data_IF_310521909303
#
_entry.id   IF_310521909303
#
_cell.length_a   1.000
_cell.length_b   1.000
_cell.length_c   1.000
_cell.angle_alpha   90.00
_cell.angle_beta   90.00
_cell.angle_gamma   90.00
#
_symmetry.space_group_name_H-M   'P 1'
#
loop_
_entity.id
_entity.type
_entity.pdbx_description
1 polymer ?
#
# COMPACT_ATOMS: atom_id res chain seq x y z
N UNK A 1 0.11 -21.46 -4.15
CA UNK A 1 0.54 -20.27 -4.63
C UNK A 1 1.41 -20.04 -3.54
N UNK A 2 2.24 -19.75 -3.41
CA UNK A 2 3.06 -19.19 -2.17
C UNK A 2 3.12 -17.55 -2.33
N UNK A 3 3.17 -16.41 -1.16
CA UNK A 3 2.96 -15.27 -0.98
C UNK A 3 3.93 -14.68 -2.25
N UNK A 4 5.33 -14.94 -2.52
CA UNK A 4 6.48 -14.93 -3.44
C UNK A 4 5.56 -15.15 -5.18
N UNK A 5 5.27 -16.06 -5.22
CA UNK A 5 4.46 -16.31 -6.70
C UNK A 5 3.40 -15.72 -7.12
N UNK A 6 2.70 -15.33 -5.64
CA UNK A 6 1.55 -13.74 -5.89
C UNK A 6 2.26 -12.62 -6.30
N UNK A 7 3.37 -12.10 -6.12
CA UNK A 7 4.02 -10.97 -6.10
C UNK A 7 4.73 -10.68 -7.34
N UNK A 8 5.43 -11.96 -8.11
CA UNK A 8 5.89 -11.98 -9.09
C UNK A 8 4.77 -11.83 -9.98
N UNK A 9 3.76 -12.40 -10.47
CA UNK A 9 2.37 -12.85 -10.87
C UNK A 9 1.88 -10.90 -10.96
N UNK A 10 2.01 -10.36 -10.15
CA UNK A 10 1.68 -8.92 -10.05
C UNK A 10 2.01 -8.02 -10.70
N UNK A 11 3.62 -8.26 -10.42
CA UNK A 11 4.56 -7.53 -10.79
C UNK A 11 4.51 -7.50 -12.14
N UNK A 12 4.66 -8.39 -13.16
CA UNK A 12 4.64 -9.22 -14.04
C UNK A 12 3.37 -8.42 -15.28
N UNK A 13 1.78 -8.39 -14.46
CA UNK A 13 1.12 -7.99 -14.98
C UNK A 13 0.99 -6.66 -14.96
N UNK A 14 1.63 -5.82 -14.09
CA UNK A 14 1.85 -4.36 -13.65
C UNK A 14 2.37 -3.71 -15.04
N UNK A 15 3.78 -4.52 -15.89
CA UNK A 15 4.44 -4.15 -16.87
C UNK A 15 3.72 -4.07 -18.18
N UNK A 16 2.82 -5.54 -18.47
CA UNK A 16 1.93 -5.38 -19.33
C UNK A 16 0.88 -3.98 -19.57
N UNK A 17 0.14 -4.11 -18.02
CA UNK A 17 -0.51 -2.42 -18.28
C UNK A 17 -0.02 -1.47 -18.18
N UNK A 18 1.25 -1.45 -18.13
CA UNK A 18 2.57 0.03 -17.80
C UNK A 18 2.40 0.18 -19.68
N UNK A 19 3.19 -1.02 -20.44
CA UNK A 19 3.03 -0.88 -21.50
C UNK A 19 1.50 -0.46 -22.33
N UNK A 20 0.64 -1.05 -22.02
CA UNK A 20 -0.71 -1.03 -22.87
C UNK A 20 -1.53 0.08 -22.69
N UNK A 21 -1.60 0.44 -21.45
CA UNK A 21 -1.76 2.23 -21.34
C UNK A 21 -1.18 3.34 -21.64
N UNK A 22 0.34 2.20 -21.96
CA UNK A 22 1.02 4.22 -21.97
C UNK A 22 1.50 5.20 -21.06
N UNK A 23 1.35 4.10 -19.92
CA UNK A 23 1.78 5.04 -18.29
C UNK A 23 3.59 6.03 -18.93
N UNK A 24 4.07 7.03 -18.18
CA UNK A 24 4.78 7.84 -18.15
C UNK A 24 5.40 7.32 -17.88
N UNK A 25 6.95 7.38 -18.57
CA UNK A 25 7.68 7.28 -18.32
C UNK A 25 8.50 7.35 -17.00
N UNK A 26 9.54 6.58 -16.35
CA UNK A 26 9.27 6.68 -14.60
C UNK A 26 8.25 6.25 -14.12
N UNK A 27 7.01 5.92 -14.38
CA UNK A 27 6.10 5.55 -13.58
C UNK A 27 6.19 4.47 -12.72
N UNK A 28 6.62 3.24 -13.96
CA UNK A 28 6.79 1.81 -13.31
C UNK A 28 8.04 1.93 -12.29
N UNK A 29 9.17 2.79 -12.74
CA UNK A 29 10.25 2.52 -11.98
C UNK A 29 9.90 3.31 -10.73
N UNK A 30 8.77 4.19 -10.72
CA UNK A 30 8.32 4.59 -9.05
C UNK A 30 8.35 3.90 -8.40
N UNK A 31 6.88 3.15 -9.14
CA UNK A 31 5.96 2.23 -8.69
C UNK A 31 7.00 0.83 -7.99
N UNK A 32 8.23 0.49 -8.41
CA UNK A 32 8.95 -0.61 -8.35
C UNK A 32 9.99 -0.26 -6.78
N UNK A 33 10.67 1.02 -7.22
CA UNK A 33 11.10 1.62 -6.00
C UNK A 33 10.72 1.79 -4.88
N UNK A 34 9.07 2.43 -4.53
CA UNK A 34 8.46 2.45 -3.95
C UNK A 34 8.59 1.00 -2.99
N UNK A 35 8.13 0.21 -3.78
CA UNK A 35 7.50 -1.48 -2.86
C UNK A 35 8.77 -2.06 -2.94
N UNK A 36 10.18 -1.57 -3.43
CA UNK A 36 10.86 -2.06 -2.73
C UNK A 36 11.96 -1.46 -1.39
N UNK A 37 11.15 0.03 -1.06
CA UNK A 37 11.30 0.36 0.01
C UNK A 37 10.04 -0.06 1.38
N UNK A 38 8.70 -0.53 0.98
CA UNK A 38 8.09 -0.83 1.31
C UNK A 38 7.03 -2.08 0.74
N UNK A 39 7.83 -3.44 1.91
CA UNK A 39 7.52 -4.45 1.39
C UNK A 39 5.89 -4.57 2.29
N UNK A 40 4.94 -5.23 1.41
CA UNK A 40 3.93 -5.61 1.53
C UNK A 40 2.97 -4.44 1.24
N UNK A 41 3.10 -3.23 0.30
CA UNK A 41 2.39 -2.47 0.05
C UNK A 41 2.84 -3.06 -2.05
N UNK A 42 1.38 -2.52 -2.60
CA UNK A 42 1.30 -2.52 -3.90
C UNK A 42 1.35 -1.34 -4.75
N UNK A 43 2.10 -1.04 -5.76
CA UNK A 43 1.28 0.85 -5.68
C UNK A 43 1.62 0.39 -7.42
N UNK A 44 0.52 1.60 -8.21
CA UNK A 44 0.08 1.45 -8.77
C UNK A 44 -0.25 3.09 -9.78
N UNK A 45 0.04 3.30 -10.82
CA UNK A 45 -0.14 4.17 -11.25
C UNK A 45 -1.72 4.26 -12.49
N UNK A 46 -2.52 5.29 -11.95
CA UNK A 46 -3.67 6.28 -12.13
C UNK A 46 -3.82 6.72 -13.20
N UNK A 47 -4.44 6.94 -14.47
CA UNK A 47 -4.26 7.84 -15.27
C UNK A 47 -5.36 8.99 -14.88
N UNK A 48 -5.26 10.02 -15.40
CA UNK A 48 -6.62 10.97 -15.29
C UNK A 48 -7.65 10.52 -16.15
N UNK A 49 -8.72 11.20 -15.66
CA UNK A 49 -10.22 11.21 -16.57
C UNK A 49 -10.60 9.72 -15.85
N UNK A 50 -10.09 8.63 -16.39
CA UNK A 50 -10.95 7.31 -15.29
C UNK A 50 -10.87 7.56 -13.76
N UNK A 51 -9.79 7.81 -13.05
CA UNK A 51 -9.57 7.70 -11.47
C UNK A 51 -9.77 9.29 -10.83
N UNK A 52 -10.08 10.09 -11.46
CA UNK A 52 -9.95 11.33 -11.26
C UNK A 52 -9.16 12.72 -12.22
N UNK A 53 -8.89 14.30 -11.64
CA UNK A 53 -8.88 15.26 -13.02
C UNK A 53 -7.52 15.67 -13.09
N UNK A 54 -6.45 14.60 -11.80
CA UNK A 54 -4.68 14.80 -12.19
C UNK A 54 -4.61 13.31 -11.84
N UNK A 55 -3.29 13.17 -13.01
CA UNK A 55 -2.89 11.59 -12.71
C UNK A 55 -2.22 11.76 -11.26
N UNK A 56 -2.60 9.99 -10.83
CA UNK A 56 -2.39 9.83 -9.35
C UNK A 56 -1.23 8.51 -9.39
N UNK A 57 -0.61 8.24 -8.09
CA UNK A 57 -0.78 7.11 -7.84
C UNK A 57 -1.33 6.46 -6.57
N UNK A 58 -1.47 4.99 -6.68
CA UNK A 58 -1.98 4.29 -5.36
C UNK A 58 -1.14 2.74 -4.81
N UNK A 59 -1.18 3.19 -3.60
CA UNK A 59 -0.59 2.66 -3.02
C UNK A 59 -1.92 1.27 -2.04
N UNK A 60 -1.70 0.05 -2.34
CA UNK A 60 -2.75 -0.80 -1.20
C UNK A 60 -1.52 -1.80 -0.57
N UNK A 61 -2.04 -1.68 0.91
CA UNK A 61 -1.43 -2.67 1.26
C UNK A 61 -1.83 -4.27 1.78
N UNK A 62 -1.12 -5.25 1.28
CA UNK A 62 -1.82 -6.18 1.06
C UNK A 62 -2.53 -7.26 1.62
N UNK A 63 -1.65 -6.82 2.80
CA UNK A 63 -2.80 -7.30 4.54
C UNK A 63 -3.52 -7.12 5.14
N UNK A 64 -3.05 -5.82 4.74
CA UNK A 64 -3.99 -4.55 5.78
C UNK A 64 -5.62 -4.52 4.73
N UNK A 65 -5.71 -4.53 4.14
CA UNK A 65 -6.55 -3.95 2.49
C UNK A 65 -6.49 -2.45 3.03
N UNK A 66 -5.50 -1.49 3.09
CA UNK A 66 -5.27 0.01 3.35
C UNK A 66 -4.86 0.47 2.38
N UNK A 67 -5.58 2.05 1.68
CA UNK A 67 -5.21 2.40 0.00
C UNK A 67 -4.49 3.71 0.66
N UNK A 68 -3.82 4.37 -0.04
CA UNK A 68 -3.25 5.40 -0.12
C UNK A 68 -3.15 6.05 -1.61
N UNK A 69 -3.75 7.54 -2.03
CA UNK A 69 -3.57 8.20 -3.51
C UNK A 69 -2.69 9.49 -2.88
N UNK A 70 -2.06 9.56 -3.71
CA UNK A 70 -1.10 10.62 -4.79
C UNK A 70 -1.21 11.33 -5.73
N UNK A 71 -1.04 12.48 -5.66
CA UNK A 71 -0.69 13.36 -6.98
C UNK A 71 0.31 12.47 -7.77
N UNK A 72 0.32 12.57 -9.00
CA UNK A 72 1.80 12.08 -9.71
C UNK A 72 3.11 13.56 -9.48
N UNK A 73 4.24 13.57 -9.19
CA UNK A 73 4.93 14.29 -9.06
C UNK A 73 4.65 14.88 -8.03
N UNK A 74 4.27 14.15 -6.86
CA UNK A 74 3.91 14.80 -5.13
C UNK A 74 5.81 14.57 -5.02
N UNK A 75 5.91 14.88 -3.69
CA UNK A 75 7.66 14.42 -3.18
C UNK A 75 7.28 12.83 -3.13
N UNK A 76 8.32 12.10 -3.36
CA UNK A 76 8.73 11.02 -2.90
C UNK A 76 8.52 11.09 -0.87
N UNK A 77 9.22 11.49 -0.12
CA UNK A 77 9.52 11.89 0.95
C UNK A 77 8.37 11.77 1.39
N UNK A 78 7.07 12.59 1.11
CA UNK A 78 6.27 13.31 1.19
C UNK A 78 5.09 11.55 1.68
N UNK A 79 5.23 10.77 0.34
CA UNK A 79 4.55 9.73 0.29
C UNK A 79 5.33 8.78 1.36
N UNK A 80 6.88 8.35 0.87
CA UNK A 80 7.01 7.33 2.38
C UNK A 80 7.02 7.72 3.51
N UNK A 81 6.73 8.78 3.50
CA UNK A 81 6.73 9.61 5.01
C UNK A 81 5.08 9.19 5.48
N UNK A 82 3.88 9.37 4.77
CA UNK A 82 2.70 8.72 4.55
C UNK A 82 2.21 7.47 4.90
N UNK A 83 3.00 6.45 3.99
CA UNK A 83 3.01 4.65 4.17
C UNK A 83 4.01 4.83 5.49
N UNK A 84 4.96 5.60 6.08
CA UNK A 84 5.24 4.90 7.12
C UNK A 84 4.65 5.32 8.63
N UNK A 85 3.78 6.40 8.18
CA UNK A 85 2.73 6.80 9.46
C UNK A 85 1.50 6.28 9.77
N UNK A 86 1.25 5.41 8.25
CA UNK A 86 0.20 4.61 7.93
C UNK A 86 -0.04 3.04 9.15
N UNK A 87 1.43 2.78 8.28
CA UNK A 87 1.54 1.51 9.01
C UNK A 87 2.08 1.33 10.81
N UNK A 88 2.44 2.29 10.97
CA UNK A 88 2.74 3.26 12.51
C UNK A 88 0.93 2.59 13.25
N UNK A 89 0.08 4.18 12.73
CA UNK A 89 -1.16 3.83 13.50
C UNK A 89 -1.74 2.29 13.30
N UNK A 90 -1.48 1.37 12.50
CA UNK A 90 -1.76 0.21 11.90
C UNK A 90 -1.03 -0.57 13.19
N UNK A 91 -0.23 -0.58 13.39
CA UNK A 91 0.69 -1.07 14.49
C UNK A 91 -0.17 -0.77 16.43
N UNK A 92 -0.36 0.55 15.83
CA UNK A 92 -0.54 0.73 17.16
C UNK A 92 -2.11 0.32 17.43
N UNK A 93 -2.76 0.62 16.81
CA UNK A 93 -4.42 0.29 17.03
C UNK A 93 -4.35 -1.25 17.03
N UNK A 94 -3.66 -1.94 16.68
CA UNK A 94 -3.40 -3.76 16.63
C UNK A 94 -2.98 -4.10 18.37
N UNK A 95 -1.62 -2.99 18.77
CA UNK A 95 -1.55 -3.27 19.95
C UNK A 95 -2.24 -2.83 20.57
N UNK A 96 -2.89 -1.82 20.64
CA UNK A 96 -4.07 -1.48 21.61
C UNK A 96 -5.05 -2.40 21.88
N UNK A 97 -6.38 -3.12 21.03
CA UNK A 97 -6.85 -4.01 20.60
C UNK A 97 -6.67 -5.21 20.97
N UNK A 98 -5.05 -5.71 20.91
CA UNK A 98 -4.88 -6.74 21.83
C UNK A 98 -4.43 -6.37 23.21
N UNK A 99 -4.43 -5.34 24.01
CA UNK A 99 -3.81 -4.78 25.16
C UNK A 99 -5.69 -4.78 25.41
N UNK A 100 -6.60 -4.28 24.80
CA UNK A 100 -7.80 -4.28 25.65
C UNK A 100 -8.39 -6.05 25.67
N UNK A 101 -8.13 -6.64 24.27
CA UNK A 101 -8.38 -8.07 24.75
C UNK A 101 -7.82 -8.61 25.76
N UNK A 102 -6.49 -8.62 26.06
CA UNK A 102 -6.07 -9.07 27.33
C UNK A 102 -6.86 -8.83 28.59
N UNK A 103 -7.11 -7.76 28.85
CA UNK A 103 -7.67 -6.77 29.34
C UNK A 103 -9.67 -7.40 29.67
N UNK A 104 -9.81 -7.30 28.75
CA UNK A 104 -11.52 -8.11 28.74
C UNK A 104 -11.79 -9.31 29.28
N UNK A 105 -10.55 -10.33 29.19
CA UNK A 105 -10.78 -11.35 29.35
C UNK A 105 -10.21 -11.93 30.99
N UNK A 106 -9.37 -10.92 31.45
CA UNK A 106 -9.44 -10.62 32.71
C UNK A 106 -11.01 -10.73 33.64
N UNK A 107 -12.46 -10.19 33.15
CA UNK A 107 -12.93 -10.03 33.74
C UNK A 107 -14.34 -11.38 33.53
N UNK A 108 -14.35 -12.09 32.59
CA UNK A 108 -14.51 -13.47 32.44
C UNK A 108 -13.89 -14.60 32.92
N UNK A 109 -12.58 -14.30 33.54
CA UNK A 109 -12.19 -15.72 34.35
C UNK A 109 -12.02 -15.97 35.57
N UNK A 110 -12.99 -14.48 36.23
CA UNK A 110 -13.30 -14.55 37.70
C UNK A 110 -14.66 -14.57 38.39
N UNK A 111 -15.46 -15.09 37.54
CA UNK A 111 -16.86 -16.06 37.91
C UNK A 111 -16.92 -16.97 38.31
#
# INVERSE_FOLDING_TARGET
MTELEGTSLAWRNRRLIAERLRWPAGSLEDCERIELVHPGWAVHWLPAGIYGPTPSFRAVHLQRRRYYRWAHGADEAELIGAMAEQDRLAADQLAEWRAGMLHGWSVLASQ
#
